data_IF_100266926757
#
_entry.id   IF_100266926757
#
_cell.length_a   1.000
_cell.length_b   1.000
_cell.length_c   1.000
_cell.angle_alpha   90.00
_cell.angle_beta   90.00
_cell.angle_gamma   90.00
#
_symmetry.space_group_name_H-M   'P 1'
#
loop_
_entity.id
_entity.type
_entity.pdbx_description
1 polymer ?
#
# COMPACT_ATOMS: atom_id res chain seq x y z
N UNK A 1 24.68 11.95 -16.64
CA UNK A 1 24.12 11.39 -17.62
C UNK A 1 22.60 11.35 -16.54
N UNK A 2 21.31 10.78 -16.80
CA UNK A 2 19.94 10.30 -16.37
C UNK A 2 20.35 9.30 -16.04
N UNK A 3 20.05 8.26 -15.05
CA UNK A 3 20.09 6.70 -15.04
C UNK A 3 18.73 6.52 -14.07
N UNK A 4 18.17 5.61 -14.10
CA UNK A 4 17.45 4.47 -12.90
C UNK A 4 17.63 4.27 -11.82
N UNK A 5 17.31 5.03 -10.40
CA UNK A 5 17.78 4.19 -9.43
C UNK A 5 16.82 3.03 -8.79
N UNK A 6 17.60 1.77 -9.17
CA UNK A 6 16.34 1.27 -8.12
C UNK A 6 16.78 -0.02 -7.43
N UNK A 7 15.81 0.22 -6.63
CA UNK A 7 15.71 -0.13 -4.78
C UNK A 7 15.39 -1.75 -5.02
N UNK A 8 15.95 -2.52 -4.00
CA UNK A 8 15.55 -3.81 -3.70
C UNK A 8 15.70 -4.85 -4.61
N UNK A 9 16.41 -3.77 -5.81
CA UNK A 9 16.72 -5.36 -6.45
C UNK A 9 18.66 -5.56 -6.48
N UNK A 10 18.74 -7.01 -6.60
CA UNK A 10 20.39 -7.06 -6.91
C UNK A 10 20.96 -7.16 -8.05
N UNK A 11 21.57 -6.84 -8.59
CA UNK A 11 23.03 -6.48 -9.84
C UNK A 11 22.43 -7.78 -10.76
N UNK A 12 22.50 -9.15 -10.42
CA UNK A 12 21.87 -10.11 -11.33
C UNK A 12 21.23 -9.92 -11.73
N UNK A 13 20.01 -9.28 -10.84
CA UNK A 13 18.46 -9.70 -11.29
C UNK A 13 18.03 -7.76 -12.36
N UNK A 14 19.57 -7.02 -11.72
CA UNK A 14 18.97 -5.86 -12.98
C UNK A 14 19.74 -6.01 -14.33
N UNK A 15 20.99 -6.78 -14.11
CA UNK A 15 21.10 -7.06 -15.52
C UNK A 15 20.15 -7.89 -16.34
N UNK A 16 19.00 -8.85 -15.91
CA UNK A 16 18.36 -9.38 -16.37
C UNK A 16 17.24 -9.10 -16.70
N UNK A 17 16.59 -8.33 -15.73
CA UNK A 17 14.88 -7.73 -16.19
C UNK A 17 15.50 -6.81 -16.22
N UNK A 18 16.40 -5.74 -16.13
CA UNK A 18 16.57 -3.79 -16.28
C UNK A 18 15.21 -3.39 -15.51
N UNK A 19 14.59 -2.85 -15.49
CA UNK A 19 13.43 -2.28 -15.08
C UNK A 19 11.96 -2.55 -14.91
N UNK A 20 11.98 -4.15 -15.73
CA UNK A 20 10.98 -4.93 -15.57
C UNK A 20 10.42 -5.32 -13.99
N UNK A 21 9.23 -5.30 -13.96
CA UNK A 21 8.27 -5.97 -12.52
C UNK A 21 8.92 -4.83 -11.46
N UNK A 22 9.25 -3.05 -11.95
CA UNK A 22 9.68 -2.26 -10.69
C UNK A 22 8.40 -1.46 -10.71
N UNK A 23 8.22 -0.36 -9.89
CA UNK A 23 7.16 0.98 -9.79
C UNK A 23 7.94 1.79 -9.53
N UNK A 24 7.42 3.00 -10.51
CA UNK A 24 7.63 4.01 -9.85
C UNK A 24 7.51 5.07 -8.54
N UNK A 25 8.17 5.30 -7.86
CA UNK A 25 8.41 6.13 -6.69
C UNK A 25 8.34 7.76 -6.95
N UNK A 26 9.03 7.85 -7.44
CA UNK A 26 9.53 9.36 -7.49
C UNK A 26 10.51 10.08 -8.12
N UNK A 27 11.55 10.76 -8.00
CA UNK A 27 12.13 11.40 -8.78
C UNK A 27 13.11 12.22 -7.57
N UNK A 28 15.24 11.45 -7.71
CA UNK A 28 15.79 12.13 -6.51
C UNK A 28 15.70 13.94 -6.66
N UNK A 29 16.24 14.24 -5.79
CA UNK A 29 16.44 15.12 -5.54
C UNK A 29 17.88 15.66 -5.48
N UNK A 30 18.37 16.49 -6.53
CA UNK A 30 19.58 17.11 -6.43
C UNK A 30 19.61 18.35 -6.29
N UNK A 31 20.81 18.79 -5.39
CA UNK A 31 20.92 20.17 -5.00
C UNK A 31 22.30 20.71 -6.09
N UNK A 32 21.83 21.31 -6.63
CA UNK A 32 22.55 22.26 -7.52
C UNK A 32 22.67 23.80 -7.46
N UNK A 33 24.06 24.19 -6.69
CA UNK A 33 24.26 24.91 -6.55
C UNK A 33 23.18 26.05 -5.24
N UNK A 34 22.36 26.92 -5.53
CA UNK A 34 21.26 27.46 -5.00
C UNK A 34 19.93 26.52 -4.81
N UNK A 35 19.80 26.41 -6.34
CA UNK A 35 18.65 25.39 -6.93
C UNK A 35 18.53 24.06 -6.55
N UNK A 36 17.38 23.89 -6.90
CA UNK A 36 16.93 22.19 -6.91
C UNK A 36 16.55 21.88 -7.91
N UNK A 37 16.95 20.60 -8.26
CA UNK A 37 16.20 20.36 -9.32
C UNK A 37 15.92 18.33 -9.09
N UNK A 38 15.08 17.54 -9.55
CA UNK A 38 14.32 16.76 -9.82
C UNK A 38 15.29 15.85 -11.23
N UNK A 39 15.73 14.76 -10.51
CA UNK A 39 16.80 14.04 -11.69
C UNK A 39 16.36 12.88 -11.82
N UNK A 40 17.14 11.83 -11.34
CA UNK A 40 17.07 10.09 -11.54
C UNK A 40 15.66 9.59 -11.21
N UNK A 41 15.03 9.12 -11.42
CA UNK A 41 13.52 7.91 -11.48
C UNK A 41 14.28 7.00 -10.27
N UNK A 42 13.22 6.93 -9.19
CA UNK A 42 13.33 6.11 -7.86
C UNK A 42 12.42 5.34 -8.41
N UNK A 43 12.96 4.03 -8.75
CA UNK A 43 12.07 3.21 -9.05
C UNK A 43 12.09 1.82 -7.59
N UNK A 44 11.32 0.68 -7.30
CA UNK A 44 11.06 -0.10 -6.15
C UNK A 44 10.56 -1.23 -6.94
N UNK A 45 11.61 -2.61 -6.74
CA UNK A 45 11.58 -3.95 -7.33
C UNK A 45 9.85 -4.57 -6.46
N UNK A 46 9.11 -5.18 -7.14
CA UNK A 46 8.12 -5.31 -6.81
C UNK A 46 7.51 -7.27 -7.77
N UNK A 47 8.78 -7.75 -7.99
CA UNK A 47 9.36 -9.07 -8.32
C UNK A 47 9.65 -9.55 -7.20
N UNK A 48 10.23 -9.20 -6.42
CA UNK A 48 10.75 -10.13 -5.27
C UNK A 48 10.00 -9.38 -3.78
N UNK A 49 10.02 -10.30 -3.31
CA UNK A 49 9.69 -10.15 -1.64
C UNK A 49 10.75 -8.99 -0.84
N UNK A 50 10.05 -8.09 -0.41
CA UNK A 50 10.39 -6.36 0.33
C UNK A 50 9.64 -6.10 1.87
N UNK A 51 10.71 -6.35 2.81
CA UNK A 51 9.30 -5.16 4.12
C UNK A 51 10.19 -3.90 3.36
N UNK A 52 8.99 -3.08 3.69
CA UNK A 52 9.32 -1.64 3.33
C UNK A 52 8.68 -0.97 4.28
N UNK A 53 9.07 0.21 5.71
CA UNK A 53 8.74 0.65 6.28
C UNK A 53 8.74 2.28 5.99
N UNK A 54 7.53 2.89 5.54
CA UNK A 54 7.31 4.87 5.78
C UNK A 54 7.01 5.14 6.97
N UNK A 55 7.70 5.69 7.52
CA UNK A 55 7.98 6.62 8.65
C UNK A 55 7.87 7.99 8.47
N UNK A 56 7.55 8.75 9.73
CA UNK A 56 6.94 10.29 9.33
C UNK A 56 6.36 10.95 10.30
N UNK A 57 6.56 12.62 10.35
CA UNK A 57 5.26 13.24 10.94
C UNK A 57 4.23 13.36 10.53
N UNK A 58 2.54 13.07 11.08
CA UNK A 58 1.95 13.65 10.44
C UNK A 58 1.42 14.44 9.65
N UNK A 59 0.50 14.38 8.55
CA UNK A 59 1.17 15.46 7.58
C UNK A 59 2.11 14.99 6.42
N UNK A 60 2.98 14.39 6.86
CA UNK A 60 4.00 13.78 5.64
C UNK A 60 4.38 13.28 4.55
N UNK A 61 2.53 12.64 4.50
CA UNK A 61 2.57 12.37 2.78
C UNK A 61 2.79 10.53 3.02
N UNK A 62 3.16 9.89 4.11
CA UNK A 62 2.95 8.50 4.76
C UNK A 62 1.92 7.56 3.62
N UNK A 63 1.10 8.30 4.08
CA UNK A 63 -0.48 7.50 3.06
C UNK A 63 -0.51 7.56 1.90
N UNK A 64 -0.04 9.09 1.28
CA UNK A 64 -0.33 9.25 -0.10
C UNK A 64 1.41 8.42 -0.46
N UNK A 65 2.63 8.01 -0.36
CA UNK A 65 2.98 7.13 -0.57
C UNK A 65 2.80 5.55 -0.67
N UNK A 66 1.95 5.22 0.18
CA UNK A 66 1.48 3.75 0.30
C UNK A 66 0.58 3.81 -0.96
N UNK A 67 -0.47 4.49 -1.10
CA UNK A 67 -1.04 4.90 -2.53
C UNK A 67 -0.48 4.84 -3.85
N UNK A 68 0.37 6.09 -3.86
CA UNK A 68 1.27 5.44 -5.03
C UNK A 68 1.86 4.59 -5.37
N UNK A 69 2.31 3.77 -4.31
CA UNK A 69 2.93 2.28 -4.53
C UNK A 69 1.95 1.37 -4.93
N UNK A 70 0.33 1.31 -4.20
CA UNK A 70 -0.78 0.85 -4.89
C UNK A 70 -1.22 1.01 -6.09
N UNK A 71 -1.03 1.92 -6.78
CA UNK A 71 -1.44 2.80 -8.05
C UNK A 71 -0.66 1.82 -8.70
N UNK A 72 0.67 2.23 -8.48
CA UNK A 72 1.82 1.64 -9.16
C UNK A 72 1.98 0.21 -9.38
N UNK A 73 1.59 -0.58 -8.50
CA UNK A 73 1.16 -1.96 -8.77
C UNK A 73 0.08 -2.56 -9.59
N UNK A 74 -0.81 -1.80 -9.26
CA UNK A 74 -2.13 -2.16 -10.04
C UNK A 74 -2.06 -1.46 -11.34
N UNK A 75 -1.46 -0.73 -11.55
CA UNK A 75 -0.85 -0.13 -13.64
C UNK A 75 0.09 -0.92 -14.02
N UNK A 76 0.87 -2.03 -13.59
CA UNK A 76 1.56 -2.74 -14.33
C UNK A 76 1.33 -3.23 -15.67
N UNK A 77 1.51 -3.75 -16.41
CA UNK A 77 1.56 -4.34 -17.51
C UNK A 77 0.59 -5.69 -17.09
N UNK A 78 -0.59 -5.97 -18.01
CA UNK A 78 -1.19 -7.03 -17.62
C UNK A 78 -0.45 -8.62 -17.75
N UNK A 79 0.28 -8.95 -18.11
CA UNK A 79 1.35 -9.83 -17.69
C UNK A 79 1.81 -9.69 -16.57
N UNK A 80 2.06 -8.86 -15.72
CA UNK A 80 2.73 -8.71 -14.21
C UNK A 80 1.82 -8.50 -13.43
N UNK A 81 1.14 -7.60 -13.70
CA UNK A 81 -0.47 -7.51 -12.73
C UNK A 81 -1.18 -8.12 -12.38
N UNK A 82 -1.63 -9.20 -13.84
CA UNK A 82 -2.83 -10.35 -13.40
C UNK A 82 -1.79 -11.87 -12.40
N UNK A 83 -0.02 -11.48 -11.63
CA UNK A 83 -0.19 -12.29 -10.52
C UNK A 83 0.47 -11.19 -9.66
N UNK A 84 0.23 -10.21 -9.34
CA UNK A 84 0.13 -9.16 -8.53
C UNK A 84 -1.27 -8.87 -7.13
N UNK A 85 -1.47 -8.88 -6.41
CA UNK A 85 -2.49 -8.38 -5.42
C UNK A 85 -2.29 -7.36 -4.24
N UNK A 86 -3.19 -6.63 -4.77
CA UNK A 86 -2.51 -5.40 -3.34
C UNK A 86 -4.08 -5.53 -2.18
N UNK A 87 -3.69 -5.71 -1.09
CA UNK A 87 -4.65 -5.42 0.27
C UNK A 87 -3.83 -4.43 0.78
N UNK A 88 -4.99 -3.38 1.23
CA UNK A 88 -4.82 -2.40 2.20
C UNK A 88 -5.41 -2.79 3.37
N UNK A 89 -4.77 -2.65 4.66
CA UNK A 89 -5.24 -2.33 5.89
C UNK A 89 -5.59 -1.17 6.69
N UNK A 90 -6.94 -0.56 6.09
CA UNK A 90 -6.79 0.99 6.10
C UNK A 90 -8.07 1.29 7.36
N UNK A 91 -7.01 1.18 8.53
CA UNK A 91 -7.11 2.08 9.77
C UNK A 91 -8.10 3.14 9.84
N UNK A 92 -7.96 3.90 9.38
CA UNK A 92 -8.14 5.68 8.77
C UNK A 92 -8.82 5.28 8.31
N UNK A 93 -9.63 4.76 7.36
CA UNK A 93 -11.12 4.86 6.47
C UNK A 93 -10.55 5.82 4.95
N UNK A 94 -9.32 6.02 4.72
CA UNK A 94 -9.01 6.97 3.45
C UNK A 94 -8.68 6.46 2.50
N UNK A 95 -8.01 5.13 2.20
CA UNK A 95 -7.65 4.55 0.72
C UNK A 95 -8.67 4.15 -0.12
N UNK A 96 -10.54 4.35 0.60
CA UNK A 96 -11.45 4.17 -0.60
C UNK A 96 -11.45 5.48 -1.56
N UNK A 97 -10.59 6.55 -1.56
CA UNK A 97 -10.63 7.27 -2.05
C UNK A 97 -9.77 7.18 -3.36
N UNK A 98 -8.83 6.36 -3.53
CA UNK A 98 -8.30 5.89 -4.39
C UNK A 98 -9.56 5.71 -5.69
N UNK A 99 -10.59 4.85 -5.66
CA UNK A 99 -11.65 4.86 -6.54
C UNK A 99 -11.99 6.23 -7.52
N UNK A 100 -11.74 6.75 -7.05
CA UNK A 100 -11.85 8.51 -7.41
C UNK A 100 -10.63 9.23 -8.16
N UNK A 101 -10.20 9.55 -8.94
CA UNK A 101 -9.76 10.53 -9.71
C UNK A 101 -9.05 11.54 -8.91
N UNK A 102 -7.90 11.60 -8.74
CA UNK A 102 -7.00 13.22 -8.30
C UNK A 102 -6.69 14.45 -9.04
N UNK A 103 -8.40 14.47 -9.19
CA UNK A 103 -8.54 16.04 -10.28
C UNK A 103 -7.88 17.17 -9.53
N UNK A 104 -7.74 16.90 -7.99
CA UNK A 104 -7.04 18.28 -6.90
C UNK A 104 -6.02 18.80 -7.66
N UNK A 105 -4.73 18.19 -7.98
CA UNK A 105 -3.17 17.90 -8.09
C UNK A 105 -3.44 17.67 -9.71
N UNK A 106 -4.06 17.48 -10.57
CA UNK A 106 -4.31 17.52 -11.99
C UNK A 106 -3.28 18.11 -12.57
N UNK A 107 -2.89 19.41 -12.34
CA UNK A 107 -1.87 20.29 -12.75
C UNK A 107 -0.82 19.56 -12.29
N UNK A 108 -0.22 19.22 -10.89
CA UNK A 108 1.06 18.82 -10.45
C UNK A 108 1.62 17.60 -11.03
N UNK A 109 0.01 16.82 -11.28
CA UNK A 109 0.32 15.14 -11.93
C UNK A 109 0.90 15.55 -13.57
N UNK A 110 0.29 16.77 -14.10
CA UNK A 110 0.60 16.69 -15.69
C UNK A 110 2.37 17.50 -15.35
N UNK A 111 3.04 18.16 -14.72
CA UNK A 111 4.07 18.65 -14.68
C UNK A 111 4.95 17.23 -14.21
N UNK A 112 4.66 16.00 -13.70
CA UNK A 112 5.49 15.10 -13.56
C UNK A 112 5.23 14.06 -14.90
N UNK A 113 4.26 14.11 -16.05
CA UNK A 113 3.69 13.31 -16.37
C UNK A 113 2.74 12.14 -16.56
N UNK A 114 2.15 12.87 -15.46
CA UNK A 114 1.22 11.56 -14.78
C UNK A 114 -0.34 12.36 -15.07
N UNK A 115 -0.98 11.31 -15.16
CA UNK A 115 -2.42 11.86 -14.86
C UNK A 115 -3.79 11.65 -14.28
N UNK A 116 -4.50 12.17 -13.76
CA UNK A 116 -5.56 11.82 -12.43
C UNK A 116 -6.35 10.75 -13.25
N UNK A 117 -6.63 8.94 -12.23
CA UNK A 117 -6.83 8.25 -12.41
C UNK A 117 -7.67 7.83 -11.53
N UNK A 118 -8.34 6.74 -11.92
CA UNK A 118 -9.34 5.92 -11.08
C UNK A 118 -8.98 4.68 -10.89
N UNK A 119 -8.91 3.51 -9.63
CA UNK A 119 -8.96 2.60 -9.60
C UNK A 119 -9.39 1.39 -9.36
N UNK A 120 -9.87 0.10 -9.67
CA UNK A 120 -10.33 -0.65 -9.25
C UNK A 120 -10.47 -1.32 -8.02
N UNK A 121 -10.74 -0.71 -6.96
CA UNK A 121 -10.58 -1.01 -5.92
C UNK A 121 -11.96 -1.52 -5.41
N UNK A 122 -11.84 -3.02 -4.63
CA UNK A 122 -12.53 -3.38 -3.77
C UNK A 122 -12.50 -3.30 -2.34
N UNK A 123 -13.66 -2.57 -1.52
CA UNK A 123 -14.09 -2.11 -0.16
C UNK A 123 -14.64 -3.05 0.44
N UNK A 124 -14.04 -3.80 1.64
CA UNK A 124 -14.38 -4.54 2.27
C UNK A 124 -14.37 -4.23 3.71
N UNK A 125 -15.69 -4.33 4.57
CA UNK A 125 -15.60 -3.63 5.96
C UNK A 125 -16.34 -4.81 7.00
N UNK A 126 -16.06 -5.04 8.43
CA UNK A 126 -16.73 -5.66 9.09
C UNK A 126 -18.07 -5.45 9.10
N UNK A 127 -18.64 -6.54 9.48
CA UNK A 127 -20.21 -6.72 8.99
C UNK A 127 -20.82 -5.80 10.06
N UNK A 128 -20.71 -5.56 11.22
CA UNK A 128 -20.96 -4.88 12.12
C UNK A 128 -21.14 -3.19 11.63
N UNK A 129 -20.27 -2.83 10.78
CA UNK A 129 -19.81 -1.36 10.42
C UNK A 129 -20.51 -0.63 8.60
N UNK A 130 -20.95 -2.07 8.11
CA UNK A 130 -21.89 -2.12 6.93
C UNK A 130 -22.67 -0.71 6.31
N UNK A 131 -23.59 -0.79 7.39
CA UNK A 131 -24.57 0.22 7.23
C UNK A 131 -24.49 1.24 7.99
N UNK A 132 -23.29 1.42 8.68
CA UNK A 132 -22.94 3.03 9.19
C UNK A 132 -22.23 3.46 8.34
N UNK A 133 -21.25 2.56 7.06
CA UNK A 133 -20.62 3.44 6.20
C UNK A 133 -21.12 3.87 4.77
N UNK A 134 -22.18 2.60 4.73
CA UNK A 134 -23.04 3.36 3.57
C UNK A 134 -24.09 4.60 4.08
N UNK A 135 -24.84 4.81 5.30
CA UNK A 135 -25.24 5.98 5.55
C UNK A 135 -23.97 7.16 5.67
N UNK A 136 -23.16 6.95 5.83
CA UNK A 136 -22.04 7.72 5.78
C UNK A 136 -21.66 8.60 4.13
N UNK A 137 -21.96 7.82 3.26
CA UNK A 137 -21.74 8.04 1.99
C UNK A 137 -20.12 7.37 1.56
N UNK A 138 -19.99 6.71 2.78
CA UNK A 138 -18.69 5.54 1.81
C UNK A 138 -18.35 4.55 1.39
N UNK A 139 -18.39 4.24 -0.12
CA UNK A 139 -18.57 3.34 -0.70
C UNK A 139 -18.02 2.18 -0.46
N UNK A 140 -19.03 1.26 -0.52
CA UNK A 140 -18.52 -0.49 0.26
C UNK A 140 -18.67 -1.88 -0.64
N UNK A 141 -18.43 -2.21 -1.02
CA UNK A 141 -18.66 -3.52 -1.93
C UNK A 141 -18.95 -4.84 -0.92
N UNK A 142 -18.03 -4.90 -0.23
CA UNK A 142 -18.53 -6.39 0.47
C UNK A 142 -18.18 -6.08 2.05
N UNK A 143 -19.14 -7.18 2.82
CA UNK A 143 -19.46 -7.38 4.19
C UNK A 143 -18.35 -8.15 4.38
N UNK A 144 -17.60 -8.12 5.86
CA UNK A 144 -16.98 -9.43 6.18
C UNK A 144 -17.06 -9.85 7.16
N UNK A 145 -17.24 -11.05 7.74
CA UNK A 145 -17.08 -11.75 9.14
C UNK A 145 -15.50 -12.48 9.50
N UNK A 146 -15.36 -12.57 10.77
CA UNK A 146 -14.40 -13.49 11.15
C UNK A 146 -14.92 -14.28 11.46
N UNK A 147 -14.73 -15.89 12.08
CA UNK A 147 -15.74 -16.89 12.30
C UNK A 147 -14.08 -17.10 13.71
N UNK A 148 -15.34 -17.06 14.90
CA UNK A 148 -14.31 -17.35 16.03
C UNK A 148 -13.59 -18.49 16.46
N UNK A 149 -14.47 -19.44 15.28
CA UNK A 149 -13.66 -21.11 15.25
C UNK A 149 -12.28 -20.73 14.43
N UNK A 150 -12.31 -19.38 13.59
CA UNK A 150 -10.54 -19.69 12.93
C UNK A 150 -9.89 -18.94 13.48
N UNK A 151 -9.95 -18.78 14.84
CA UNK A 151 -8.79 -17.82 15.43
C UNK A 151 -8.23 -18.74 16.57
N UNK A 152 -7.00 -18.92 16.85
CA UNK A 152 -6.08 -19.29 17.42
C UNK A 152 -6.09 -19.43 18.91
N UNK A 153 -5.65 -19.87 20.14
CA UNK A 153 -5.43 -19.66 20.99
C UNK A 153 -3.95 -18.26 21.28
N UNK A 154 -3.33 -17.77 20.49
CA UNK A 154 -2.64 -17.14 20.47
C UNK A 154 -3.65 -15.75 19.72
N UNK A 155 -4.32 -15.27 18.88
CA UNK A 155 -5.07 -14.77 18.51
C UNK A 155 -6.11 -14.02 19.76
N UNK A 156 -6.54 -15.29 20.00
CA UNK A 156 -7.75 -15.04 20.93
C UNK A 156 -6.74 -13.85 22.65
N UNK A 157 -5.13 -14.57 22.95
CA UNK A 157 -4.74 -13.94 23.74
C UNK A 157 -4.47 -12.60 23.79
N UNK A 158 -4.05 -12.28 22.06
CA UNK A 158 -3.49 -11.11 21.37
C UNK A 158 -5.12 -10.13 21.41
N UNK A 159 -5.95 -10.28 21.63
CA UNK A 159 -6.88 -9.73 21.26
C UNK A 159 -7.27 -9.38 22.33
N UNK A 160 -7.44 -10.21 24.12
CA UNK A 160 -7.58 -9.97 25.30
C UNK A 160 -6.49 -9.49 26.07
N UNK A 161 -5.43 -9.24 25.30
CA UNK A 161 -3.85 -8.79 26.39
C UNK A 161 -3.54 -9.55 27.17
N UNK A 162 -3.93 -11.09 27.61
CA UNK A 162 -3.62 -12.17 27.76
C UNK A 162 -2.35 -12.91 27.06
N UNK A 163 -1.24 -13.30 28.26
CA UNK A 163 0.33 -13.82 27.73
C UNK A 163 -0.29 -15.50 27.99
N UNK A 164 0.22 -16.15 27.21
CA UNK A 164 -0.30 -17.37 26.51
C UNK A 164 0.25 -18.35 27.45
N UNK A 165 0.99 -17.70 28.89
CA UNK A 165 1.75 -18.36 29.92
C UNK A 165 1.07 -17.94 30.94
N UNK A 166 -0.03 -17.08 30.67
CA UNK A 166 -0.53 -16.91 32.13
C UNK A 166 -1.85 -18.07 32.37
N UNK A 167 -2.35 -18.30 33.29
CA UNK A 167 -3.79 -19.28 33.34
C UNK A 167 -4.99 -19.26 32.59
N UNK A 168 -5.02 -18.25 32.18
CA UNK A 168 -6.12 -18.01 31.19
C UNK A 168 -5.46 -18.39 29.67
N UNK A 169 -4.38 -17.89 29.36
CA UNK A 169 -3.32 -18.43 28.26
C UNK A 169 -3.89 -19.63 28.19
N UNK A 170 -3.11 -20.42 29.26
CA UNK A 170 -3.35 -21.86 29.29
C UNK A 170 -4.60 -22.84 28.88
N UNK A 171 -5.49 -22.28 29.64
CA UNK A 171 -6.85 -22.74 29.57
C UNK A 171 -7.54 -22.68 28.22
N UNK A 172 -6.86 -21.26 26.97
CA UNK A 172 -7.26 -20.93 25.77
C UNK A 172 -6.67 -21.76 24.65
N UNK A 173 -5.33 -22.24 25.43
CA UNK A 173 -4.41 -22.80 24.66
C UNK A 173 -5.20 -24.38 24.71
N UNK A 174 -5.28 -24.58 25.64
CA UNK A 174 -5.72 -26.08 26.17
C UNK A 174 -7.72 -26.46 25.57
N UNK A 175 -8.58 -25.75 25.26
CA UNK A 175 -9.70 -25.75 24.55
C UNK A 175 -10.14 -25.87 23.07
#
# INVERSE_FOLDING_TARGET
>A
MVYDIVLGRNLTDRSKFGTRGTIFLGKSYVQMGPAFALSNRILIDVASSHVILVSGKRGSGKSYNLSVMAEEIAMQPEAIAKNLSVIMLDTMGIFWTMRYPNIRDEKLLDEWGLKPRSMNVKIYVPSGFFDEHKRRGIPVDYSFTIRTSELSALDWCSIFDIKLTDVLGVLIESS
#
